data_IF_947168325844
#
_entry.id   IF_947168325844
#
_cell.length_a   1.000
_cell.length_b   1.000
_cell.length_c   1.000
_cell.angle_alpha   90.00
_cell.angle_beta   90.00
_cell.angle_gamma   90.00
#
_symmetry.space_group_name_H-M   'P 1'
#
loop_
_entity.id
_entity.type
_entity.pdbx_description
1 polymer ?
#
# COMPACT_ATOMS: atom_id res chain seq x y z
N UNK A 1 -18.29 -32.33 67.16
CA UNK A 1 -19.18 -31.45 68.22
C UNK A 1 -19.08 -29.70 67.71
N UNK A 2 -20.58 -29.62 68.24
CA UNK A 2 -19.66 -27.58 68.44
C UNK A 2 -20.23 -27.04 66.73
N UNK A 3 -21.32 -26.63 66.48
CA UNK A 3 -21.78 -25.53 65.49
C UNK A 3 -21.91 -24.09 66.59
N UNK A 4 -21.19 -23.26 65.60
CA UNK A 4 -22.61 -21.80 66.34
C UNK A 4 -21.56 -20.44 65.41
N UNK A 5 -22.29 -19.95 64.43
CA UNK A 5 -23.33 -18.87 64.41
C UNK A 5 -23.24 -17.68 64.91
N UNK A 6 -24.19 -16.95 64.33
CA UNK A 6 -24.65 -15.29 64.80
C UNK A 6 -23.62 -14.13 64.84
N UNK A 7 -24.69 -12.59 64.84
CA UNK A 7 -25.24 -12.40 63.79
C UNK A 7 -25.06 -10.82 63.86
N UNK A 8 -25.62 -10.15 63.02
CA UNK A 8 -26.60 -8.96 62.74
C UNK A 8 -25.68 -7.67 63.53
N UNK A 9 -26.02 -6.17 62.61
CA UNK A 9 -25.83 -4.84 62.96
C UNK A 9 -26.35 -3.94 61.61
N UNK A 10 -27.63 -3.55 61.70
CA UNK A 10 -28.21 -2.81 60.86
C UNK A 10 -28.26 -0.85 60.92
N UNK A 11 -28.41 -0.21 60.28
CA UNK A 11 -29.28 1.10 59.99
C UNK A 11 -27.97 2.17 59.05
N UNK A 12 -28.50 2.90 58.23
CA UNK A 12 -29.85 3.81 58.13
C UNK A 12 -28.99 5.40 58.30
N UNK A 13 -29.60 6.24 57.75
CA UNK A 13 -30.82 6.68 55.97
C UNK A 13 -30.17 7.45 55.15
N UNK A 14 -31.10 7.94 53.86
CA UNK A 14 -30.19 8.24 52.96
C UNK A 14 -30.17 10.01 52.52
N UNK A 15 -29.40 10.87 51.71
CA UNK A 15 -30.06 11.94 51.10
C UNK A 15 -29.64 12.08 50.13
N UNK A 16 -29.36 11.77 48.75
CA UNK A 16 -30.87 12.55 47.51
C UNK A 16 -30.64 12.87 46.36
N UNK A 17 -31.96 12.36 45.69
CA UNK A 17 -32.21 12.21 44.52
C UNK A 17 -31.89 12.70 43.24
N UNK A 18 -31.65 12.27 42.18
CA UNK A 18 -32.38 12.95 41.18
C UNK A 18 -32.17 11.53 40.03
N UNK A 19 -33.61 10.50 39.39
CA UNK A 19 -34.55 10.65 38.53
C UNK A 19 -34.16 11.15 37.40
N UNK A 20 -34.19 9.93 36.52
CA UNK A 20 -34.94 9.04 35.83
C UNK A 20 -35.35 9.65 34.30
N UNK A 21 -35.69 8.97 33.37
CA UNK A 21 -35.56 7.50 33.15
C UNK A 21 -35.92 7.19 31.41
N UNK A 22 -35.53 6.12 30.94
CA UNK A 22 -35.50 5.94 29.86
C UNK A 22 -36.68 5.99 28.72
N UNK A 23 -36.35 6.29 27.21
CA UNK A 23 -36.98 5.14 26.30
C UNK A 23 -36.67 5.42 24.76
N UNK A 24 -36.40 4.29 23.92
CA UNK A 24 -36.93 4.30 22.17
C UNK A 24 -38.24 3.13 22.10
N UNK A 25 -38.75 3.42 21.00
CA UNK A 25 -37.93 3.80 19.83
C UNK A 25 -38.78 4.83 18.99
N UNK A 26 -39.57 4.94 17.98
CA UNK A 26 -39.85 4.41 16.83
C UNK A 26 -40.11 4.87 15.77
N UNK A 27 -40.34 4.06 14.23
CA UNK A 27 -40.96 5.06 13.19
C UNK A 27 -42.39 4.72 12.48
N UNK A 28 -42.68 6.13 11.71
CA UNK A 28 -43.70 5.89 10.98
C UNK A 28 -43.74 6.96 10.08
N UNK A 29 -44.43 7.12 8.71
CA UNK A 29 -45.21 7.78 7.60
C UNK A 29 -45.12 9.30 7.75
N UNK A 30 -45.32 9.65 6.30
CA UNK A 30 -46.07 11.19 5.98
C UNK A 30 -47.13 11.35 5.67
N UNK A 31 -47.93 12.24 5.44
CA UNK A 31 -47.87 13.39 4.72
C UNK A 31 -48.38 14.66 5.26
N UNK A 32 -47.97 16.46 5.14
CA UNK A 32 -48.86 17.20 4.74
C UNK A 32 -49.14 18.10 3.43
N UNK A 33 -50.59 18.85 3.17
CA UNK A 33 -51.00 19.15 1.80
C UNK A 33 -50.79 20.51 2.11
N UNK A 34 -50.83 20.95 0.86
CA UNK A 34 -51.87 22.41 0.11
C UNK A 34 -51.30 23.76 1.89
N UNK A 35 -51.13 24.88 0.71
CA UNK A 35 -51.93 25.83 0.89
C UNK A 35 -51.85 26.64 -0.36
N UNK A 36 -52.60 27.35 -0.63
CA UNK A 36 -52.81 28.10 -2.05
C UNK A 36 -53.82 28.99 -1.99
N UNK A 37 -53.20 30.34 -2.49
CA UNK A 37 -54.27 31.88 -2.29
C UNK A 37 -54.24 32.07 -3.64
N UNK A 38 -55.26 32.45 -4.31
CA UNK A 38 -55.97 33.23 -5.02
C UNK A 38 -55.83 34.89 -4.56
N UNK A 39 -56.00 35.91 -4.67
CA UNK A 39 -56.60 36.27 -6.35
C UNK A 39 -56.22 38.08 -6.55
N UNK A 40 -56.94 38.22 -7.75
CA UNK A 40 -57.46 39.59 -7.85
C UNK A 40 -57.94 39.55 -9.44
N UNK A 41 -59.16 39.76 -9.52
CA UNK A 41 -60.03 40.18 -10.78
C UNK A 41 -59.77 41.48 -11.36
N UNK A 42 -59.83 41.73 -13.05
CA UNK A 42 -61.05 42.22 -13.51
C UNK A 42 -60.89 42.50 -15.34
N UNK A 43 -62.03 41.99 -15.65
CA UNK A 43 -62.01 42.34 -16.90
C UNK A 43 -62.76 43.55 -17.72
N UNK A 44 -62.49 43.15 -18.88
CA UNK A 44 -63.19 44.76 -19.93
C UNK A 44 -63.16 43.82 -21.45
N UNK A 45 -64.36 43.80 -22.30
CA UNK A 45 -65.29 43.07 -22.98
C UNK A 45 -65.04 43.98 -24.61
N UNK A 46 -64.68 43.60 -25.26
CA UNK A 46 -64.82 44.01 -27.28
C UNK A 46 -65.15 43.35 -27.97
N UNK A 47 -64.65 43.43 -28.91
CA UNK A 47 -65.30 42.43 -30.18
C UNK A 47 -64.35 42.54 -31.43
N UNK A 48 -64.18 41.49 -32.26
CA UNK A 48 -63.89 40.78 -33.16
C UNK A 48 -62.79 42.01 -34.30
N UNK A 49 -62.00 41.44 -34.87
CA UNK A 49 -61.75 40.72 -36.20
C UNK A 49 -60.50 39.74 -36.54
N UNK A 50 -60.14 39.16 -37.59
CA UNK A 50 -59.46 38.58 -37.69
C UNK A 50 -58.05 39.07 -38.97
N UNK A 51 -56.78 39.23 -38.14
CA UNK A 51 -56.16 39.42 -38.77
C UNK A 51 -55.04 38.54 -38.76
N UNK A 52 -54.46 38.41 -40.49
CA UNK A 52 -53.74 37.36 -41.42
C UNK A 52 -52.11 36.73 -40.83
N UNK A 53 -51.90 35.45 -39.98
CA UNK A 53 -50.56 35.90 -39.63
C UNK A 53 -49.37 35.19 -40.28
N UNK A 54 -48.96 36.56 -40.97
CA UNK A 54 -48.13 36.16 -42.11
C UNK A 54 -46.78 35.90 -40.80
N UNK A 55 -46.30 34.60 -40.83
CA UNK A 55 -45.89 34.14 -40.17
C UNK A 55 -44.14 33.97 -40.78
N UNK A 56 -43.61 34.98 -40.82
CA UNK A 56 -41.85 34.92 -41.14
C UNK A 56 -41.23 34.42 -40.91
N UNK A 57 -40.93 33.13 -41.31
CA UNK A 57 -39.87 31.58 -41.14
C UNK A 57 -38.18 32.52 -41.21
N UNK A 58 -38.10 32.54 -39.59
CA UNK A 58 -36.41 33.16 -39.97
C UNK A 58 -35.82 31.64 -39.92
N UNK A 59 -34.94 31.27 -40.99
CA UNK A 59 -34.34 30.19 -40.73
C UNK A 59 -33.10 30.25 -39.99
N UNK A 60 -33.19 29.79 -38.69
CA UNK A 60 -32.39 30.65 -37.38
C UNK A 60 -31.48 28.80 -37.64
N UNK A 61 -30.27 29.06 -38.46
CA UNK A 61 -28.94 27.64 -38.36
C UNK A 61 -28.51 27.74 -37.48
N UNK A 62 -29.33 26.59 -36.65
CA UNK A 62 -28.42 25.60 -35.30
C UNK A 62 -27.20 25.14 -36.05
N UNK A 63 -26.02 25.86 -35.37
CA UNK A 63 -24.91 24.70 -35.56
C UNK A 63 -25.03 23.78 -34.66
N UNK A 64 -25.14 22.71 -35.42
CA UNK A 64 -25.56 21.68 -34.92
C UNK A 64 -24.35 21.10 -33.72
N UNK A 65 -23.93 21.78 -32.26
CA UNK A 65 -23.19 21.27 -31.72
C UNK A 65 -23.44 19.71 -31.76
N UNK A 66 -22.39 18.79 -32.45
CA UNK A 66 -22.40 17.36 -32.66
C UNK A 66 -22.76 16.93 -30.87
N UNK A 67 -23.18 16.35 -30.91
CA UNK A 67 -23.57 15.74 -29.69
C UNK A 67 -22.19 14.62 -29.41
N UNK A 68 -21.69 14.92 -28.10
CA UNK A 68 -20.75 14.12 -28.00
C UNK A 68 -20.36 12.85 -28.59
N UNK A 69 -20.09 12.54 -29.74
CA UNK A 69 -19.95 11.05 -29.86
C UNK A 69 -19.89 10.15 -28.74
N UNK A 70 -20.84 9.47 -28.55
CA UNK A 70 -21.07 8.51 -27.55
C UNK A 70 -19.92 7.46 -27.62
N UNK A 71 -18.71 8.11 -26.54
CA UNK A 71 -17.60 6.64 -26.82
C UNK A 71 -18.15 5.78 -26.57
N UNK A 72 -17.63 4.32 -27.55
CA UNK A 72 -18.67 3.04 -26.76
C UNK A 72 -17.07 2.42 -26.45
N UNK A 73 -17.44 2.96 -24.72
CA UNK A 73 -16.35 2.46 -23.78
C UNK A 73 -15.66 1.24 -24.39
N UNK A 74 -14.54 1.09 -24.52
CA UNK A 74 -14.04 -0.02 -24.47
C UNK A 74 -13.73 -1.03 -23.43
N UNK A 75 -14.46 -2.17 -23.58
CA UNK A 75 -14.61 -2.97 -22.62
C UNK A 75 -13.73 -2.98 -21.38
N UNK A 76 -13.52 -2.13 -20.38
CA UNK A 76 -12.25 -2.10 -19.95
C UNK A 76 -11.22 -3.47 -19.31
N UNK A 77 -10.04 -4.09 -19.90
CA UNK A 77 -9.44 -5.52 -19.46
C UNK A 77 -9.22 -5.60 -17.80
N UNK A 78 -10.06 -6.38 -17.81
CA UNK A 78 -9.61 -6.36 -16.62
C UNK A 78 -8.85 -7.94 -16.33
N UNK A 79 -7.56 -6.95 -15.66
CA UNK A 79 -6.61 -7.70 -15.33
C UNK A 79 -6.66 -8.14 -14.15
N UNK A 80 -5.99 -9.45 -14.15
CA UNK A 80 -5.93 -10.70 -12.72
C UNK A 80 -4.63 -10.38 -12.41
N UNK A 81 -4.59 -8.92 -12.15
CA UNK A 81 -3.30 -8.34 -11.24
C UNK A 81 -3.56 -8.56 -9.69
N UNK A 82 -4.66 -8.24 -8.92
CA UNK A 82 -5.29 -8.05 -7.58
C UNK A 82 -4.44 -9.36 -6.62
N UNK A 83 -5.21 -9.35 -5.61
CA UNK A 83 -4.56 -10.64 -4.30
C UNK A 83 -5.30 -11.45 -4.97
N UNK A 84 -4.08 -12.78 -4.88
CA UNK A 84 -4.33 -14.12 -5.42
C UNK A 84 -4.60 -13.81 -7.16
N UNK A 85 -4.31 -13.02 -7.59
CA UNK A 85 -4.97 -12.71 -9.00
C UNK A 85 -6.00 -12.48 -9.56
N UNK A 86 -6.66 -12.01 -8.31
CA UNK A 86 -8.44 -11.76 -8.49
C UNK A 86 -8.21 -10.39 -9.03
N UNK A 87 -9.50 -10.21 -10.52
CA UNK A 87 -9.36 -8.50 -11.18
C UNK A 87 -10.47 -7.74 -10.78
N UNK A 88 -10.28 -7.91 -9.24
CA UNK A 88 -11.15 -7.20 -8.15
C UNK A 88 -11.03 -5.97 -8.28
N UNK A 89 -9.52 -5.55 -7.99
CA UNK A 89 -9.04 -3.90 -7.94
C UNK A 89 -8.69 -4.41 -6.15
N UNK A 90 -8.57 -5.21 -6.01
CA UNK A 90 -8.17 -5.35 -4.22
C UNK A 90 -6.74 -5.92 -4.26
N UNK A 91 -6.06 -5.57 -3.49
CA UNK A 91 -4.50 -6.05 -3.06
C UNK A 91 -3.80 -5.03 -3.44
N UNK A 92 -2.20 -5.32 -3.26
CA UNK A 92 -1.28 -4.26 -3.11
C UNK A 92 -1.18 -3.66 -4.77
N UNK A 93 -0.57 -2.39 -4.61
CA UNK A 93 0.14 -2.15 -6.21
C UNK A 93 1.37 -1.87 -6.04
N UNK A 94 2.35 -2.11 -7.27
CA UNK A 94 3.20 -2.00 -7.61
C UNK A 94 4.23 -1.16 -6.13
N UNK A 95 3.82 0.02 -6.48
CA UNK A 95 4.33 0.67 -5.20
C UNK A 95 4.32 0.45 -3.97
N UNK A 96 3.27 0.04 -3.25
CA UNK A 96 3.04 -0.83 -2.63
C UNK A 96 4.14 -1.95 -2.25
N UNK A 97 3.93 -3.10 -3.17
CA UNK A 97 5.23 -4.04 -3.17
C UNK A 97 6.69 -3.42 -2.80
N UNK A 98 6.92 -1.94 -3.44
CA UNK A 98 8.21 -1.88 -4.32
C UNK A 98 8.68 -1.00 -2.25
N UNK A 99 7.37 -0.33 -1.54
CA UNK A 99 8.06 -0.30 -0.49
C UNK A 99 8.05 -1.04 0.47
N UNK A 100 7.28 -2.51 0.30
CA UNK A 100 7.42 -3.49 1.41
C UNK A 100 8.60 -4.08 1.21
N UNK A 101 8.97 -4.15 -0.09
CA UNK A 101 10.65 -4.42 -0.61
C UNK A 101 11.90 -3.68 -0.07
N UNK A 102 11.89 -2.34 -0.26
CA UNK A 102 12.61 -1.75 0.15
C UNK A 102 12.94 -1.79 1.78
N UNK A 103 11.49 -2.05 2.96
CA UNK A 103 11.72 -2.09 4.23
C UNK A 103 12.16 -3.48 4.38
N UNK A 104 12.20 -4.92 3.67
CA UNK A 104 12.84 -5.72 3.92
C UNK A 104 14.29 -5.62 3.50
N UNK A 105 14.66 -4.41 2.76
CA UNK A 105 16.12 -4.38 2.12
C UNK A 105 16.81 -3.64 3.29
N UNK A 106 15.86 -3.32 4.15
CA UNK A 106 16.65 -2.40 5.22
C UNK A 106 16.98 -3.31 6.26
N UNK A 107 15.62 -4.16 6.57
CA UNK A 107 15.32 -4.98 7.77
C UNK A 107 16.90 -6.36 7.52
N UNK A 108 16.38 -6.60 6.50
CA UNK A 108 17.51 -8.21 5.88
C UNK A 108 19.28 -7.29 6.08
N UNK A 109 19.61 -6.04 5.78
CA UNK A 109 20.61 -5.69 5.87
C UNK A 109 21.13 -5.20 7.27
N UNK A 110 20.01 -4.76 8.31
CA UNK A 110 20.08 -4.23 9.64
C UNK A 110 20.00 -5.75 10.51
N UNK A 111 19.70 -6.64 9.99
CA UNK A 111 19.87 -8.17 10.45
C UNK A 111 21.48 -8.74 10.49
N UNK A 112 21.96 -8.53 9.53
CA UNK A 112 23.00 -9.24 9.12
C UNK A 112 24.11 -8.11 9.58
N UNK A 113 24.21 -6.93 9.56
CA UNK A 113 25.10 -6.08 10.11
C UNK A 113 24.88 -6.56 12.05
N UNK A 114 23.82 -6.58 12.26
CA UNK A 114 23.74 -6.74 13.85
C UNK A 114 24.49 -7.99 14.10
N UNK A 115 24.46 -9.02 14.00
CA UNK A 115 24.98 -10.13 13.79
C UNK A 115 26.56 -10.11 13.79
N UNK A 116 27.01 -9.59 12.88
CA UNK A 116 28.42 -9.11 12.83
C UNK A 116 28.76 -8.18 13.58
N UNK A 117 28.02 -7.76 14.12
CA UNK A 117 28.65 -6.88 15.33
C UNK A 117 28.40 -7.31 16.51
N UNK A 118 27.35 -8.06 16.67
CA UNK A 118 26.51 -8.52 18.34
C UNK A 118 27.16 -10.09 18.64
N UNK A 119 27.67 -10.72 17.63
CA UNK A 119 27.69 -12.70 17.25
C UNK A 119 26.11 -13.11 17.74
N UNK A 120 25.11 -11.88 17.52
CA UNK A 120 24.01 -12.34 17.83
C UNK A 120 22.61 -12.36 16.35
N UNK A 121 21.77 -13.63 16.29
CA UNK A 121 20.97 -13.62 15.20
C UNK A 121 19.78 -12.61 15.31
N UNK A 122 19.19 -11.87 14.73
CA UNK A 122 17.94 -10.87 14.82
C UNK A 122 17.07 -11.27 16.04
N UNK A 123 16.55 -12.57 16.22
CA UNK A 123 15.87 -12.97 16.86
C UNK A 123 16.22 -12.75 18.26
N UNK A 124 17.56 -13.40 18.41
CA UNK A 124 18.21 -13.38 19.90
C UNK A 124 18.27 -12.11 19.91
N UNK A 125 18.43 -10.98 19.42
CA UNK A 125 18.32 -9.65 19.88
C UNK A 125 16.98 -8.64 20.22
N UNK A 126 15.99 -9.58 19.57
CA UNK A 126 14.70 -9.06 19.76
C UNK A 126 14.11 -9.67 20.80
N UNK A 127 14.80 -10.75 21.86
CA UNK A 127 14.80 -11.63 22.47
C UNK A 127 13.78 -12.58 22.78
N UNK A 128 13.48 -13.12 21.08
CA UNK A 128 12.55 -14.16 20.49
C UNK A 128 13.44 -15.66 21.25
N UNK A 129 12.53 -16.74 21.18
CA UNK A 129 12.88 -17.89 21.67
C UNK A 129 13.43 -18.25 19.88
N UNK A 130 14.47 -19.19 20.07
CA UNK A 130 15.30 -19.71 19.11
C UNK A 130 15.97 -21.30 19.22
N UNK A 131 16.34 -22.27 17.87
CA UNK A 131 16.61 -23.47 18.43
C UNK A 131 15.29 -23.92 18.31
N UNK A 132 13.99 -23.36 18.55
CA UNK A 132 12.49 -24.08 18.54
C UNK A 132 12.14 -24.48 17.19
N UNK A 133 11.25 -25.58 17.00
CA UNK A 133 10.27 -25.98 15.88
C UNK A 133 9.35 -25.39 15.53
N UNK A 134 9.74 -24.76 14.68
CA UNK A 134 8.41 -24.27 13.60
C UNK A 134 7.32 -23.57 14.46
N UNK A 135 6.39 -25.01 15.12
CA UNK A 135 5.21 -24.20 15.50
C UNK A 135 5.02 -24.09 17.29
N UNK A 136 5.61 -24.13 17.60
CA UNK A 136 6.39 -23.32 18.53
C UNK A 136 6.87 -21.96 18.63
N UNK A 137 7.28 -21.37 17.85
CA UNK A 137 7.41 -20.04 17.71
C UNK A 137 6.28 -19.04 17.26
N UNK A 138 6.71 -17.90 17.87
CA UNK A 138 5.73 -16.79 18.08
C UNK A 138 4.49 -16.20 16.95
N UNK A 139 3.16 -16.63 16.90
CA UNK A 139 2.38 -16.31 15.86
C UNK A 139 2.89 -15.51 14.92
N UNK A 140 3.15 -14.01 15.89
CA UNK A 140 3.08 -12.91 14.94
C UNK A 140 4.11 -12.87 13.99
N UNK A 141 5.57 -13.62 14.64
CA UNK A 141 6.21 -14.05 13.74
C UNK A 141 6.13 -14.74 12.36
N UNK A 142 5.51 -16.06 13.04
CA UNK A 142 5.14 -16.43 11.45
C UNK A 142 4.24 -16.00 10.72
N UNK A 143 3.68 -15.22 11.03
CA UNK A 143 2.69 -14.27 10.36
C UNK A 143 3.64 -13.18 9.73
N UNK A 144 4.45 -12.86 9.99
CA UNK A 144 5.26 -11.66 9.61
C UNK A 144 6.08 -12.34 8.58
N UNK A 145 6.65 -14.14 8.60
CA UNK A 145 7.46 -14.39 7.25
C UNK A 145 6.24 -15.15 6.00
N UNK A 146 5.05 -15.29 6.53
CA UNK A 146 4.17 -15.77 5.46
C UNK A 146 3.55 -14.46 4.34
N UNK A 147 3.25 -13.20 5.39
CA UNK A 147 3.42 -11.72 4.70
C UNK A 147 4.70 -11.50 4.01
N UNK A 148 5.75 -12.05 4.38
CA UNK A 148 7.04 -11.46 3.29
C UNK A 148 7.02 -12.57 2.41
N UNK A 149 6.76 -13.74 3.10
CA UNK A 149 6.66 -14.54 1.34
C UNK A 149 5.71 -14.47 0.30
N UNK A 150 4.40 -14.07 0.63
CA UNK A 150 3.64 -13.77 0.08
C UNK A 150 3.77 -12.15 -0.51
N UNK A 151 4.26 -11.53 -0.44
CA UNK A 151 4.65 -10.28 -0.93
C UNK A 151 5.79 -10.76 -1.97
N UNK A 152 6.84 -11.55 -1.72
CA UNK A 152 8.15 -11.88 -2.35
C UNK A 152 7.48 -12.43 -3.95
N UNK A 153 6.28 -13.36 -3.79
CA UNK A 153 5.55 -14.11 -4.86
C UNK A 153 4.56 -12.97 -5.38
N UNK A 154 4.38 -11.56 -4.85
CA UNK A 154 3.25 -10.86 -5.53
C UNK A 154 1.96 -11.39 -5.44
N UNK A 155 1.37 -12.57 -4.38
CA UNK A 155 0.61 -12.84 -4.11
C UNK A 155 -0.77 -11.98 -3.36
N UNK A 156 0.22 -10.94 -3.06
CA UNK A 156 -0.68 -9.89 -2.53
C UNK A 156 -1.45 -8.78 -3.24
N UNK A 157 -0.81 -8.80 -4.66
CA UNK A 157 -1.35 -7.90 -5.77
C UNK A 157 -0.09 -6.83 -6.24
N UNK A 158 0.10 -7.06 -7.43
CA UNK A 158 1.04 -7.08 -8.33
C UNK A 158 0.06 -5.61 -9.04
N UNK A 159 -0.58 -5.19 -8.70
CA UNK A 159 -1.19 -3.97 -9.50
C UNK A 159 -0.77 -3.05 -9.96
N UNK A 160 -1.43 -2.76 -11.34
CA UNK A 160 -0.53 -1.95 -12.49
C UNK A 160 0.47 -2.22 -12.91
N UNK A 161 1.58 -0.98 -13.37
CA UNK A 161 2.92 -0.76 -14.46
C UNK A 161 3.99 0.13 -14.07
N UNK A 162 4.93 -0.42 -13.39
CA UNK A 162 6.57 0.57 -13.99
C UNK A 162 6.41 1.03 -15.36
N UNK A 163 6.68 2.18 -15.82
CA UNK A 163 6.65 2.03 -17.55
C UNK A 163 8.11 2.87 -17.35
N UNK A 164 9.64 2.93 -17.89
CA UNK A 164 10.58 3.75 -17.82
C UNK A 164 10.47 5.01 -18.31
N UNK A 165 10.75 6.22 -17.78
CA UNK A 165 11.12 7.45 -18.44
C UNK A 165 12.10 7.34 -19.45
N UNK A 166 11.57 7.28 -20.58
CA UNK A 166 12.23 7.55 -21.92
C UNK A 166 13.18 8.78 -21.71
N UNK A 167 14.79 8.57 -22.01
CA UNK A 167 15.37 8.93 -21.42
C UNK A 167 15.62 10.13 -22.85
N UNK A 168 14.80 11.28 -22.92
CA UNK A 168 14.29 12.16 -24.32
C UNK A 168 15.75 12.96 -24.45
N UNK A 169 16.68 12.61 -25.02
CA UNK A 169 18.14 13.11 -25.20
C UNK A 169 19.67 11.86 -25.40
N UNK A 170 20.05 12.21 -26.32
CA UNK A 170 20.73 11.64 -26.77
C UNK A 170 22.75 12.28 -25.96
N UNK A 171 22.23 13.94 -25.24
CA UNK A 171 23.52 14.59 -24.72
C UNK A 171 23.88 14.44 -23.86
N UNK A 172 24.37 13.08 -23.50
CA UNK A 172 24.44 13.04 -22.12
C UNK A 172 25.58 11.64 -22.43
N UNK A 173 25.93 11.12 -23.52
CA UNK A 173 26.87 10.26 -24.11
C UNK A 173 28.26 10.70 -23.96
N UNK A 174 28.20 11.79 -23.90
CA UNK A 174 29.55 12.25 -24.04
C UNK A 174 30.68 12.53 -22.87
N UNK A 175 31.18 11.87 -22.22
CA UNK A 175 32.21 11.97 -20.87
C UNK A 175 33.54 13.19 -21.47
N UNK A 176 33.22 14.09 -20.50
CA UNK A 176 33.96 14.89 -20.47
C UNK A 176 35.27 14.60 -19.72
N UNK A 177 36.42 15.05 -19.97
CA UNK A 177 37.14 13.86 -19.04
C UNK A 177 37.91 14.68 -17.58
N UNK A 178 37.03 14.75 -16.67
CA UNK A 178 37.03 15.42 -15.14
C UNK A 178 37.02 15.27 -14.09
N UNK A 179 36.85 13.79 -13.69
CA UNK A 179 36.32 12.87 -12.47
C UNK A 179 35.48 13.51 -11.62
N UNK A 180 34.16 12.93 -11.71
CA UNK A 180 33.05 12.57 -10.55
C UNK A 180 33.55 11.31 -9.68
N UNK A 181 33.70 11.43 -8.49
CA UNK A 181 33.61 10.45 -7.51
C UNK A 181 32.45 9.18 -7.94
N UNK A 182 31.45 9.81 -8.50
CA UNK A 182 30.57 8.29 -9.25
C UNK A 182 31.10 7.57 -10.41
N UNK A 183 31.94 8.41 -11.32
CA UNK A 183 32.55 7.82 -12.31
C UNK A 183 33.65 6.78 -12.29
N UNK A 184 34.55 7.49 -10.66
CA UNK A 184 35.45 6.71 -10.50
C UNK A 184 34.97 4.97 -9.43
N UNK A 185 33.91 4.99 -9.40
CA UNK A 185 33.39 3.78 -9.63
C UNK A 185 32.20 2.69 -10.37
N UNK A 186 32.73 3.35 -11.87
CA UNK A 186 31.68 3.26 -12.81
C UNK A 186 30.61 3.40 -12.31
N UNK A 187 29.68 4.30 -11.83
CA UNK A 187 28.44 4.87 -11.57
C UNK A 187 27.83 6.00 -12.24
N UNK A 188 27.11 6.07 -13.03
CA UNK A 188 26.37 7.65 -13.98
C UNK A 188 26.80 8.98 -13.32
N UNK A 189 27.30 9.57 -14.36
CA UNK A 189 26.70 10.75 -13.25
C UNK A 189 25.64 11.86 -13.69
N UNK A 190 24.61 11.04 -13.66
CA UNK A 190 23.04 11.42 -13.54
C UNK A 190 22.35 10.16 -14.01
N UNK A 191 21.15 10.59 -12.86
CA UNK A 191 20.13 9.26 -12.64
C UNK A 191 20.53 8.62 -11.22
N UNK A 192 19.80 7.47 -11.05
CA UNK A 192 20.00 6.49 -9.78
C UNK A 192 21.16 6.23 -9.70
N UNK A 193 21.95 6.10 -8.25
CA UNK A 193 23.20 5.79 -8.13
C UNK A 193 23.24 4.21 -8.59
N UNK A 194 22.56 3.23 -8.98
CA UNK A 194 22.88 2.27 -9.91
C UNK A 194 22.06 1.70 -11.19
N UNK A 195 21.83 3.05 -11.62
CA UNK A 195 20.62 3.24 -13.08
C UNK A 195 19.43 2.18 -12.80
N UNK A 196 19.37 1.84 -11.54
CA UNK A 196 18.20 0.66 -11.92
C UNK A 196 16.63 2.03 -12.00
N UNK A 197 15.99 0.77 -12.88
CA UNK A 197 14.75 1.20 -12.98
C UNK A 197 14.21 0.84 -11.55
N UNK A 198 12.47 1.29 -11.44
CA UNK A 198 11.25 0.40 -10.42
C UNK A 198 11.37 -0.63 -10.24
N UNK A 199 11.40 -1.36 -11.62
CA UNK A 199 11.00 -3.29 -11.96
C UNK A 199 12.18 -3.71 -11.21
N UNK A 200 13.50 -2.61 -11.45
CA UNK A 200 14.76 -3.52 -11.09
C UNK A 200 14.90 -3.48 -9.50
N UNK A 201 14.81 -2.61 -9.00
CA UNK A 201 14.61 -2.01 -7.66
C UNK A 201 13.47 -2.86 -6.77
N UNK A 202 12.14 -3.15 -7.39
CA UNK A 202 11.12 -4.08 -6.94
C UNK A 202 11.61 -5.69 -7.01
N UNK A 203 12.64 -6.38 -8.04
CA UNK A 203 12.91 -7.24 -7.88
C UNK A 203 13.98 -7.59 -7.01
N UNK A 204 14.86 -6.28 -6.26
CA UNK A 204 16.15 -6.38 -5.27
C UNK A 204 15.43 -6.46 -4.03
N UNK A 205 14.09 -5.74 -3.80
CA UNK A 205 13.15 -5.92 -2.43
C UNK A 205 12.53 -7.53 -2.72
N UNK A 206 12.20 -7.80 -3.52
CA UNK A 206 11.68 -9.31 -3.65
C UNK A 206 12.61 -10.41 -3.42
N UNK A 207 13.77 -10.16 -3.73
CA UNK A 207 14.88 -11.00 -3.16
C UNK A 207 15.22 -11.39 -1.49
N UNK A 208 15.16 -9.57 -1.69
CA UNK A 208 15.46 -9.49 -0.11
C UNK A 208 14.53 -9.59 1.24
N UNK A 209 12.93 -9.55 0.42
CA UNK A 209 11.88 -10.37 1.43
C UNK A 209 12.45 -11.72 1.63
N UNK A 210 12.62 -12.56 0.35
CA UNK A 210 13.04 -14.51 0.31
C UNK A 210 14.70 -14.13 1.26
N UNK A 211 14.94 -13.57 1.08
CA UNK A 211 16.36 -13.38 2.34
C UNK A 211 16.20 -13.22 3.85
N UNK A 212 15.20 -12.59 4.02
CA UNK A 212 14.70 -12.37 5.54
C UNK A 212 14.24 -13.04 6.01
N UNK A 213 13.31 -14.27 5.23
CA UNK A 213 12.30 -15.00 5.34
C UNK A 213 12.66 -16.06 5.46
N UNK A 214 13.84 -16.64 4.79
CA UNK A 214 14.28 -17.40 5.10
C UNK A 214 15.64 -17.86 6.17
N UNK A 215 16.46 -16.48 6.38
CA UNK A 215 17.27 -16.03 7.60
C UNK A 215 16.34 -16.64 9.12
N UNK A 216 15.17 -16.01 9.00
CA UNK A 216 14.61 -16.27 9.91
C UNK A 216 13.75 -17.86 10.48
N UNK A 217 13.58 -18.23 9.01
CA UNK A 217 13.24 -19.46 9.60
C UNK A 217 14.63 -20.58 9.41
N UNK A 218 15.50 -20.64 9.26
CA UNK A 218 16.78 -20.55 10.18
C UNK A 218 17.12 -20.69 11.34
N UNK A 219 16.84 -19.25 11.48
CA UNK A 219 17.16 -18.57 12.83
C UNK A 219 16.23 -19.32 13.62
N UNK A 220 14.90 -19.70 13.72
CA UNK A 220 14.01 -20.45 14.76
C UNK A 220 14.75 -21.76 14.66
N UNK A 221 14.59 -22.48 13.83
CA UNK A 221 14.81 -23.97 13.93
C UNK A 221 16.40 -24.10 14.16
N UNK A 222 17.35 -23.34 13.94
CA UNK A 222 18.67 -23.99 14.45
C UNK A 222 19.50 -22.95 15.40
N UNK A 223 18.43 -21.76 16.24
CA UNK A 223 19.36 -21.28 17.17
C UNK A 223 20.71 -20.31 16.85
N UNK A 224 20.97 -20.06 15.38
CA UNK A 224 21.64 -19.54 14.75
C UNK A 224 21.31 -18.47 13.46
N UNK A 225 21.79 -17.19 13.44
CA UNK A 225 21.29 -15.94 12.57
C UNK A 225 21.64 -16.23 11.34
N UNK A 226 21.52 -15.47 10.46
CA UNK A 226 21.91 -14.92 9.02
C UNK A 226 23.42 -15.10 8.58
N UNK A 227 24.40 -14.77 9.12
CA UNK A 227 25.67 -14.72 9.09
C UNK A 227 26.34 -16.28 9.17
N UNK A 228 25.32 -16.47 10.55
CA UNK A 228 26.33 -17.95 11.06
C UNK A 228 25.92 -19.28 9.94
N UNK A 229 24.24 -18.92 9.54
CA UNK A 229 23.97 -20.11 8.37
C UNK A 229 24.79 -19.73 7.02
N UNK A 230 24.92 -18.33 6.74
CA UNK A 230 25.97 -18.31 5.67
C UNK A 230 27.53 -19.26 5.44
N UNK A 231 27.72 -19.05 6.87
CA UNK A 231 28.94 -19.27 7.29
C UNK A 231 28.96 -20.83 6.86
N UNK A 232 27.91 -22.11 7.41
CA UNK A 232 27.68 -23.19 7.51
C UNK A 232 27.78 -24.10 5.89
N UNK A 233 26.72 -22.36 5.31
CA UNK A 233 26.06 -23.33 4.37
C UNK A 233 26.63 -23.50 2.79
N UNK A 234 27.77 -22.10 2.83
CA UNK A 234 28.48 -22.15 2.15
C UNK A 234 29.79 -23.00 2.51
N UNK A 235 30.59 -23.16 3.84
CA UNK A 235 31.45 -23.71 4.03
C UNK A 235 33.11 -22.11 4.32
N UNK A 236 32.74 -21.53 4.01
CA UNK A 236 33.52 -19.84 3.67
C UNK A 236 33.73 -19.59 5.15
N UNK A 237 34.81 -19.11 5.31
CA UNK A 237 35.57 -18.46 7.33
C UNK A 237 34.72 -17.20 7.16
N UNK A 238 33.70 -16.94 8.24
CA UNK A 238 33.48 -15.79 8.39
C UNK A 238 34.62 -14.72 7.75
N UNK A 239 35.73 -14.52 8.33
CA UNK A 239 36.74 -13.37 7.93
C UNK A 239 36.75 -12.94 6.22
N UNK A 240 36.74 -14.19 5.50
CA UNK A 240 36.15 -14.27 4.50
C UNK A 240 35.11 -13.83 3.57
N UNK A 241 33.73 -14.07 4.13
CA UNK A 241 32.41 -13.74 3.71
C UNK A 241 32.46 -12.39 4.64
N UNK A 242 32.80 -11.97 5.70
CA UNK A 242 33.01 -10.73 6.10
C UNK A 242 32.61 -9.19 5.34
N UNK A 243 33.61 -9.30 4.27
CA UNK A 243 33.70 -7.99 3.06
C UNK A 243 32.22 -8.26 2.30
N UNK A 244 32.13 -9.54 1.67
CA UNK A 244 30.93 -10.10 0.79
C UNK A 244 29.72 -9.45 1.18
N UNK A 245 29.44 -9.59 2.92
CA UNK A 245 28.48 -9.54 3.44
C UNK A 245 28.38 -8.23 3.68
N UNK A 246 29.48 -7.35 4.39
CA UNK A 246 29.40 -6.03 4.30
C UNK A 246 28.89 -5.28 3.02
N UNK A 247 29.49 -5.42 1.61
CA UNK A 247 29.15 -5.47 0.34
C UNK A 247 27.69 -5.58 0.11
N UNK A 248 26.99 -6.53 0.79
CA UNK A 248 25.50 -6.93 0.19
C UNK A 248 25.08 -5.67 1.41
N UNK A 249 25.07 -5.55 2.77
CA UNK A 249 24.48 -4.79 3.53
C UNK A 249 24.72 -3.24 3.34
N UNK A 250 25.86 -3.05 2.27
CA UNK A 250 25.75 -1.47 1.51
C UNK A 250 24.76 -1.44 0.45
N UNK A 251 24.66 -2.20 0.11
CA UNK A 251 23.75 -2.61 -1.23
C UNK A 251 22.77 -2.22 -1.31
N UNK A 252 22.29 -3.05 -0.37
CA UNK A 252 20.78 -2.85 0.27
C UNK A 252 20.34 -1.98 0.57
N UNK A 253 20.86 -0.83 1.76
CA UNK A 253 21.07 -0.19 2.18
C UNK A 253 20.68 1.15 1.49
N UNK A 254 21.95 1.12 0.27
CA UNK A 254 21.50 2.22 -0.86
C UNK A 254 20.33 1.76 -1.66
N UNK A 255 20.14 0.52 -1.83
CA UNK A 255 18.93 0.18 -2.86
C UNK A 255 17.95 0.80 -2.30
N UNK A 256 17.51 0.67 -1.15
CA UNK A 256 16.53 0.92 -0.39
C UNK A 256 15.95 2.53 -0.38
N UNK A 257 17.50 3.14 -0.07
CA UNK A 257 17.11 4.53 0.03
C UNK A 257 16.98 5.30 -1.47
N UNK A 258 17.92 5.00 -2.26
CA UNK A 258 17.67 5.61 -3.60
C UNK A 258 16.80 5.01 -4.61
N UNK A 259 15.28 6.30 -5.23
CA UNK A 259 14.73 5.65 -5.49
C UNK A 259 15.10 5.24 -7.18
N UNK A 260 14.57 4.10 -7.72
CA UNK A 260 14.98 3.85 -9.11
C UNK A 260 13.98 4.66 -10.55
N UNK A 261 14.25 4.92 -11.57
CA UNK A 261 13.53 5.80 -12.72
C UNK A 261 12.58 4.76 -12.78
N UNK A 262 11.69 5.68 -13.57
CA UNK A 262 10.49 5.20 -14.21
C UNK A 262 8.97 5.75 -13.83
N UNK A 263 7.98 5.80 -13.98
CA UNK A 263 6.60 6.02 -13.36
C UNK A 263 5.76 4.77 -13.19
N UNK A 264 4.85 5.05 -12.19
CA UNK A 264 3.77 3.88 -11.72
C UNK A 264 2.66 4.66 -12.61
N UNK A 265 2.01 3.58 -13.72
CA UNK A 265 0.83 3.92 -14.44
C UNK A 265 -0.54 2.48 -13.92
N UNK A 266 -1.43 3.45 -13.33
CA UNK A 266 -2.61 2.56 -12.96
C UNK A 266 -3.32 2.27 -14.06
N UNK A 267 -3.94 0.94 -13.84
CA UNK A 267 -4.18 0.14 -14.75
C UNK A 267 -5.63 0.66 -15.44
N UNK A 268 -5.98 2.08 -14.79
CA UNK A 268 -7.07 2.89 -15.46
C UNK A 268 -6.79 3.63 -16.37
N UNK A 269 -5.16 3.90 -16.89
CA UNK A 269 -5.05 5.42 -17.13
C UNK A 269 -4.37 5.35 -18.86
N UNK A 270 -4.15 3.80 -19.17
CA UNK A 270 -3.87 3.29 -20.58
C UNK A 270 -5.28 3.54 -21.03
N UNK A 271 -5.71 4.70 -22.01
CA UNK A 271 -6.58 4.92 -22.93
C UNK A 271 -6.72 6.72 -23.22
#
# INVERSE_FOLDING_TARGET
MAQSMLMSGVNGVASGRSLLQAARPSSASTPFSRLALSSSSSAAYYKHMPSLSVRTMALFGKKTKAAPAKKVAAPKPKTEDGIFGTSGGIGFTKENELFVGRVAMIGFAASILGEAITGKGILSQLNLETGIPIYEAEPLLLFFILFTLLGAIGALGDRGRFVDEQPTGLDKAVIAPGKGFRSALGLSEGGPLFGFTKSNELFVGRLAQLGIAFSIIGEIITGKGALAQLNIETGVPISEIEPLVLFNVVFFFIAAINPGTGKFISGEEDD
#
